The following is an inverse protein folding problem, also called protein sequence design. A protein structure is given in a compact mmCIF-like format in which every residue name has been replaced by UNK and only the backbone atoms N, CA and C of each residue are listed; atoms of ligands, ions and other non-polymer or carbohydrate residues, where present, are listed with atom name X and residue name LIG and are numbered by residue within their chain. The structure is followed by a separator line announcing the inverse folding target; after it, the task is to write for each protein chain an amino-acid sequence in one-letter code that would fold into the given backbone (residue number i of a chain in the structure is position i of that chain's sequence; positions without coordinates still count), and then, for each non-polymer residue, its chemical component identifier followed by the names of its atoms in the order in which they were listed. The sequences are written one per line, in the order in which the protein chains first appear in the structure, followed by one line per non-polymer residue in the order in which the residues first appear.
data_IF_230087321898
#
_entry.id   IF_230087321898
#
_cell.length_a   1.000
_cell.length_b   1.000
_cell.length_c   1.000
_cell.angle_alpha   90.00
_cell.angle_beta   90.00
_cell.angle_gamma   90.00
#
_symmetry.space_group_name_H-M   'P 1'
#
loop_
_entity.id
_entity.type
_entity.pdbx_description
1 polymer ?
#
# COMPACT_ATOMS: atom_id res chain seq x y z
N UNK A 1 -9.44 -6.44 -1.29
CA UNK A 1 -7.85 -6.66 -0.87
C UNK A 1 -7.39 -7.85 -0.39
N UNK A 2 -8.36 -8.86 -0.06
CA UNK A 2 -7.38 -10.61 0.19
C UNK A 2 -6.53 -11.20 -0.69
N UNK A 3 -6.49 -10.67 -1.81
CA UNK A 3 -6.13 -11.63 -2.88
C UNK A 3 -4.43 -11.29 -2.43
N UNK A 4 -3.81 -10.36 -2.31
CA UNK A 4 -2.41 -9.62 -2.12
C UNK A 4 -1.80 -10.18 -0.44
N UNK A 5 -2.27 -10.20 0.16
CA UNK A 5 -2.16 -10.51 1.51
C UNK A 5 -2.48 -11.51 2.07
N UNK A 6 -3.58 -12.54 1.58
CA UNK A 6 -4.31 -13.49 2.58
C UNK A 6 -5.50 -13.23 3.60
N UNK A 7 -5.05 -13.76 4.53
CA UNK A 7 -6.48 -13.33 5.69
C UNK A 7 -5.37 -12.66 5.95
N UNK A 8 -6.08 -11.60 6.60
CA UNK A 8 -6.03 -10.25 7.36
C UNK A 8 -6.77 -10.57 8.74
N UNK A 9 -6.08 -10.22 9.80
CA UNK A 9 -6.77 -10.05 11.08
C UNK A 9 -7.57 -8.68 11.29
N UNK A 10 -8.91 -8.39 11.51
CA UNK A 10 -9.57 -6.83 11.74
C UNK A 10 -8.37 -5.83 12.48
N UNK A 11 -7.29 -5.99 12.79
CA UNK A 11 -6.58 -5.40 13.55
C UNK A 11 -5.33 -4.86 12.12
N UNK A 12 -4.79 -5.75 11.17
CA UNK A 12 -4.32 -5.43 10.33
C UNK A 12 -4.87 -5.04 9.19
N UNK A 13 -6.14 -4.99 8.96
CA UNK A 13 -7.24 -4.53 8.05
C UNK A 13 -7.17 -2.74 8.57
N UNK A 14 -7.69 -3.36 9.62
CA UNK A 14 -7.48 -1.13 9.96
C UNK A 14 -6.27 -0.74 9.69
N UNK A 15 -5.30 -1.14 9.59
CA UNK A 15 -3.35 -0.38 9.41
C UNK A 15 -3.72 -0.44 8.09
N UNK A 16 -4.30 -1.27 7.64
CA UNK A 16 -3.88 -1.30 5.59
C UNK A 16 -4.69 -0.36 5.51
N UNK A 17 -6.11 -0.04 5.76
CA UNK A 17 -7.06 1.07 5.70
C UNK A 17 -6.23 2.33 5.68
N UNK A 18 -6.22 2.20 6.63
CA UNK A 18 -5.04 3.58 7.28
C UNK A 18 -3.96 4.32 6.39
N UNK A 19 -3.17 2.93 6.36
CA UNK A 19 -1.82 3.11 5.21
C UNK A 19 -2.36 3.62 3.32
N UNK A 20 -3.55 2.68 3.34
CA UNK A 20 -4.20 3.39 1.98
C UNK A 20 -4.71 4.76 2.06
N UNK A 21 -5.65 4.90 2.58
CA UNK A 21 -5.76 6.86 2.85
C UNK A 21 -4.42 7.64 2.93
N UNK A 22 -3.62 7.36 3.67
CA UNK A 22 -2.59 8.27 3.72
C UNK A 22 -1.55 8.07 2.41
N UNK A 23 -1.48 7.05 1.50
CA UNK A 23 -1.10 6.67 0.42
C UNK A 23 -1.53 7.52 -0.86
N UNK A 24 -2.96 7.78 -0.74
CA UNK A 24 -3.91 8.65 -1.20
C UNK A 24 -3.71 10.05 -1.29
N UNK A 25 -3.74 10.56 -0.04
CA UNK A 25 -3.10 11.63 0.15
C UNK A 25 -1.80 12.36 0.01
N UNK A 26 -0.97 11.38 0.26
CA UNK A 26 0.64 11.58 -0.82
C UNK A 26 0.42 11.67 -1.77
N UNK A 27 -0.50 11.19 -2.83
CA UNK A 27 -0.49 11.93 -4.33
C UNK A 27 -1.67 12.82 -4.87
N UNK A 28 -1.94 13.74 -3.15
CA UNK A 28 -2.79 14.67 -3.23
C UNK A 28 -3.95 14.18 -3.49
N UNK A 29 -4.57 13.01 -3.59
CA UNK A 29 -6.06 12.66 -4.22
C UNK A 29 -6.98 12.53 -2.25
N UNK A 30 -7.74 13.24 -2.65
CA UNK A 30 -8.51 13.54 -1.16
C UNK A 30 -9.83 12.87 -1.60
N UNK A 31 -10.59 13.46 -0.19
CA UNK A 31 -12.43 13.69 -0.52
C UNK A 31 -13.15 14.30 -1.68
N UNK A 32 -12.29 15.34 -2.29
CA UNK A 32 -12.82 16.25 -3.29
C UNK A 32 -12.50 15.27 -4.80
N UNK A 33 -13.91 15.54 -5.67
CA UNK A 33 -13.78 14.75 -6.63
C UNK A 33 -13.05 15.40 -7.84
N UNK A 34 -12.66 16.68 -7.89
CA UNK A 34 -11.66 17.10 -8.61
C UNK A 34 -10.47 16.50 -8.59
N UNK A 35 -10.29 16.15 -7.30
CA UNK A 35 -8.37 15.18 -7.02
C UNK A 35 -8.69 13.81 -7.29
N UNK A 36 -9.62 13.19 -7.81
CA UNK A 36 -10.11 11.79 -8.29
C UNK A 36 -9.60 11.54 -9.65
N UNK A 37 -9.00 12.83 -10.65
CA UNK A 37 -8.34 12.54 -11.87
C UNK A 37 -6.94 12.77 -11.96
N UNK A 38 -6.71 12.27 -10.57
CA UNK A 38 -5.41 12.14 -10.27
C UNK A 38 -4.54 11.16 -10.19
N UNK A 39 -3.31 10.89 -10.71
CA UNK A 39 -2.56 9.34 -10.90
C UNK A 39 -2.99 8.55 -9.69
N UNK A 40 -3.47 7.79 -9.60
CA UNK A 40 -3.68 6.68 -8.30
C UNK A 40 -1.71 6.27 -7.84
N UNK A 41 -1.94 6.08 -6.30
CA UNK A 41 -0.81 5.43 -6.22
C UNK A 41 -0.68 4.25 -6.79
N UNK A 42 0.64 3.70 -6.65
CA UNK A 42 1.06 2.09 -6.94
C UNK A 42 1.43 1.36 -5.47
N UNK A 43 1.79 0.21 -5.90
CA UNK A 43 1.82 -0.82 -4.70
C UNK A 43 3.09 -0.35 -3.84
N UNK A 44 4.33 0.18 -4.73
CA UNK A 44 5.46 0.87 -3.55
C UNK A 44 5.20 2.13 -3.08
N UNK A 45 4.16 2.73 -3.75
CA UNK A 45 3.55 3.60 -2.47
C UNK A 45 3.16 3.42 -1.00
N UNK A 46 2.20 2.78 -1.30
CA UNK A 46 1.87 1.56 -0.13
C UNK A 46 2.54 1.29 0.62
N UNK A 47 3.51 0.33 0.07
CA UNK A 47 4.76 -0.12 0.69
C UNK A 47 5.49 1.04 1.84
N UNK A 48 5.99 2.20 0.87
CA UNK A 48 6.37 3.13 1.71
C UNK A 48 5.70 3.73 2.84
N UNK A 49 4.50 3.80 2.59
CA UNK A 49 3.44 4.40 3.33
C UNK A 49 3.54 3.28 4.77
N UNK A 50 3.73 2.23 4.74
CA UNK A 50 3.50 1.09 5.36
C UNK A 50 5.13 1.08 6.26
N UNK A 51 5.59 1.27 5.35
CA UNK A 51 7.12 1.53 6.21
C UNK A 51 7.27 2.51 6.98
N UNK A 52 6.72 3.46 6.76
CA UNK A 52 6.99 4.68 7.59
C UNK A 52 5.79 4.96 8.87
N UNK A 53 4.99 3.69 8.93
CA UNK A 53 4.09 3.55 10.10
C UNK A 53 4.82 3.31 11.15
N UNK A 54 4.68 4.04 12.84
CA UNK A 54 5.24 2.92 13.84
C UNK A 54 4.59 1.74 14.28
N UNK A 55 3.38 1.31 13.92
CA UNK A 55 2.54 0.51 14.68
C UNK A 55 3.50 -0.86 13.74
N UNK A 56 4.41 -1.73 14.81
CA UNK A 56 4.84 -2.95 14.31
C UNK A 56 3.87 -4.19 13.85
N UNK A 57 2.58 -3.71 13.50
CA UNK A 57 2.24 -4.31 12.40
C UNK A 57 2.13 -4.37 11.48
N UNK A 58 2.18 -2.72 10.81
CA UNK A 58 2.57 -2.51 9.42
C UNK A 58 3.73 -2.53 9.27
N UNK A 59 4.38 -2.84 9.98
CA UNK A 59 6.21 -3.22 9.31
C UNK A 59 5.93 -4.51 8.73
N UNK A 60 5.11 -5.67 10.02
CA UNK A 60 4.95 -7.10 9.27
C UNK A 60 3.80 -7.09 7.96
N UNK A 61 3.27 -6.08 7.77
CA UNK A 61 2.57 -5.85 6.59
C UNK A 61 3.25 -5.58 5.56
N UNK A 62 4.11 -4.59 5.97
CA UNK A 62 4.90 -4.18 4.65
C UNK A 62 6.10 -5.31 4.57
N UNK A 63 6.55 -6.13 5.33
CA UNK A 63 7.53 -7.08 4.76
C UNK A 63 6.93 -8.12 3.76
N UNK A 64 5.33 -8.60 4.23
CA UNK A 64 4.75 -9.12 3.19
C UNK A 64 4.51 -8.65 1.94
N UNK A 65 4.49 -7.17 1.85
CA UNK A 65 4.10 -6.67 0.55
C UNK A 65 5.18 -6.50 -0.03
N UNK A 66 6.43 -6.36 0.22
CA UNK A 66 7.99 -6.44 -0.14
C UNK A 66 8.11 -7.38 -0.74
N UNK A 67 7.64 -8.73 -0.94
CA UNK A 67 7.64 -10.32 -1.76
C UNK A 67 7.34 -9.54 -2.82
N UNK A 68 6.20 -9.13 -3.02
CA UNK A 68 5.28 -8.60 -4.47
C UNK A 68 5.76 -7.84 -4.87
N UNK A 69 6.57 -6.47 -4.76
CA UNK A 69 6.87 -5.44 -5.24
C UNK A 69 8.02 -6.00 -5.83
N UNK A 70 9.49 -6.20 -4.69
CA UNK A 70 10.79 -7.17 -5.04
C UNK A 70 10.39 -8.24 -5.92
N UNK A 71 9.44 -9.19 -6.07
CA UNK A 71 9.20 -10.61 -6.51
C UNK A 71 8.49 -10.20 -7.89
N UNK A 72 7.94 -9.32 -8.19
CA UNK A 72 6.86 -9.25 -9.23
C UNK A 72 7.35 -8.23 -10.12
N UNK A 73 8.69 -7.39 -9.52
CA UNK A 73 9.56 -6.42 -10.67
C UNK A 73 10.59 -6.85 -11.42
N UNK A 74 10.86 -8.54 -10.52
CA UNK A 74 12.07 -9.16 -11.42
C UNK A 74 12.02 -9.80 -12.84
N UNK A 75 10.38 -9.81 -12.93
CA UNK A 75 10.00 -10.20 -13.97
C UNK A 75 9.64 -9.45 -15.57
N UNK A 76 8.92 -8.49 -15.55
CA UNK A 76 8.49 -7.26 -16.28
C UNK A 76 9.34 -5.72 -17.04
N UNK A 77 10.49 -5.55 -16.29
CA UNK A 77 11.18 -4.54 -16.96
C UNK A 77 12.33 -5.14 -17.70
N UNK A 78 12.48 -6.14 -18.14
CA UNK A 78 13.58 -6.85 -19.07
C UNK A 78 13.33 -7.00 -20.65
N UNK A 79 12.75 -5.61 -21.20
CA UNK A 79 13.04 -5.63 -22.60
C UNK A 79 12.34 -4.38 -22.95
#
# INVERSE_FOLDING_TARGET
MNVVMGDLTPEESAIIDKALVLTYRQKGITNDPATHQLEPPIMEDLYKALLGMEESLAQNLSNRLEKFIKGSIAGIYGV
#
